data_IF_564934762174
#
_entry.id   IF_564934762174
#
_cell.length_a   1.000
_cell.length_b   1.000
_cell.length_c   1.000
_cell.angle_alpha   90.00
_cell.angle_beta   90.00
_cell.angle_gamma   90.00
#
_symmetry.space_group_name_H-M   'P 1'
#
loop_
_entity.id
_entity.type
_entity.pdbx_description
1 polymer ?
#
# COMPACT_ATOMS: atom_id res chain seq x y z
N UNK A 1 7.15 -37.77 0.55
CA UNK A 1 6.06 -38.45 1.55
C UNK A 1 5.27 -37.57 1.80
N UNK A 2 4.16 -37.08 0.85
CA UNK A 2 2.34 -36.50 1.26
C UNK A 2 1.87 -37.08 2.95
N UNK A 3 1.77 -36.75 3.28
CA UNK A 3 0.99 -37.04 4.74
C UNK A 3 0.43 -38.82 4.64
N UNK A 4 1.21 -39.54 4.79
CA UNK A 4 1.24 -40.69 4.86
C UNK A 4 0.31 -41.54 5.79
N UNK A 5 -1.26 -41.68 6.07
CA UNK A 5 -1.91 -41.78 6.75
C UNK A 5 -1.58 -43.86 6.64
N UNK A 6 -1.65 -44.50 7.99
CA UNK A 6 -1.41 -45.35 8.34
C UNK A 6 -2.41 -46.63 7.52
N UNK A 7 -1.92 -47.60 6.71
CA UNK A 7 -3.07 -48.29 6.56
C UNK A 7 -4.10 -49.39 7.68
N UNK A 8 -2.86 -49.59 9.16
CA UNK A 8 -3.78 -49.82 10.17
C UNK A 8 -2.92 -48.84 11.50
N UNK A 9 -3.50 -47.87 11.87
CA UNK A 9 -3.23 -47.17 12.93
C UNK A 9 -3.50 -47.87 14.27
N UNK A 10 -2.99 -48.30 14.99
CA UNK A 10 -2.53 -48.95 16.72
C UNK A 10 -2.68 -47.17 18.15
N UNK A 11 -3.60 -47.52 18.79
CA UNK A 11 -3.08 -46.59 19.81
C UNK A 11 -3.90 -45.16 19.67
N UNK A 12 -2.60 -44.07 20.08
CA UNK A 12 -2.88 -43.18 20.09
C UNK A 12 -2.89 -42.14 18.61
N UNK A 13 -2.42 -43.48 18.06
CA UNK A 13 -2.18 -42.82 16.67
C UNK A 13 -3.32 -42.85 15.60
N UNK A 14 -4.68 -44.08 16.04
CA UNK A 14 -5.94 -43.76 15.75
C UNK A 14 -6.43 -42.56 16.36
N UNK A 15 -6.23 -41.75 16.85
CA UNK A 15 -7.31 -40.51 17.42
C UNK A 15 -6.21 -39.83 16.79
N UNK A 16 -5.06 -39.75 16.52
CA UNK A 16 -4.45 -38.50 16.08
C UNK A 16 -5.25 -38.75 14.22
N UNK A 17 -4.88 -39.99 13.50
CA UNK A 17 -5.35 -40.24 12.50
C UNK A 17 -6.56 -39.90 12.09
N UNK A 18 -7.43 -40.24 13.27
CA UNK A 18 -9.16 -39.76 12.97
C UNK A 18 -9.28 -38.11 12.93
N UNK A 19 -8.23 -37.44 14.14
CA UNK A 19 -8.22 -35.68 14.59
C UNK A 19 -7.82 -34.95 12.16
N UNK A 20 -6.83 -36.19 12.37
CA UNK A 20 -6.28 -34.81 10.95
C UNK A 20 -7.36 -35.55 9.99
N UNK A 21 -7.93 -36.80 9.85
CA UNK A 21 -9.26 -36.70 8.76
C UNK A 21 -10.07 -35.93 8.77
N UNK A 22 -10.79 -35.60 9.98
CA UNK A 22 -11.73 -34.87 10.44
C UNK A 22 -11.41 -33.70 10.07
N UNK A 23 -10.23 -33.08 10.36
CA UNK A 23 -9.71 -31.81 9.93
C UNK A 23 -9.14 -31.28 8.84
N UNK A 24 -8.91 -32.27 7.69
CA UNK A 24 -8.87 -32.26 6.46
C UNK A 24 -9.98 -31.81 5.84
N UNK A 25 -11.05 -32.97 5.98
CA UNK A 25 -12.17 -32.94 6.00
C UNK A 25 -13.52 -31.62 5.81
N UNK A 26 -12.81 -31.03 6.99
CA UNK A 26 -13.69 -29.91 7.49
C UNK A 26 -12.93 -28.70 6.55
N UNK A 27 -11.66 -28.55 6.35
CA UNK A 27 -10.77 -27.51 5.67
C UNK A 27 -11.22 -27.52 4.29
N UNK A 28 -11.06 -28.79 3.64
CA UNK A 28 -11.27 -29.08 1.93
C UNK A 28 -12.68 -29.66 2.08
N UNK A 29 -13.78 -29.42 3.26
CA UNK A 29 -15.40 -30.29 2.49
C UNK A 29 -16.03 -28.99 1.40
N UNK A 30 -15.71 -28.00 1.90
CA UNK A 30 -15.88 -27.07 0.10
C UNK A 30 -15.23 -27.05 -0.93
N UNK A 31 -14.07 -27.61 -1.19
CA UNK A 31 -13.13 -27.49 -2.16
C UNK A 31 -13.98 -28.20 -3.16
N UNK A 32 -15.05 -28.98 -3.31
CA UNK A 32 -15.68 -29.24 -4.19
C UNK A 32 -17.35 -28.80 -4.71
N UNK A 33 -17.31 -27.28 -3.90
CA UNK A 33 -18.57 -26.63 -4.28
C UNK A 33 -17.61 -25.64 -5.09
N UNK A 34 -18.52 -25.66 -6.68
CA UNK A 34 -18.59 -24.74 -7.57
C UNK A 34 -18.23 -23.25 -6.98
N UNK A 35 -17.01 -22.46 -7.13
CA UNK A 35 -17.03 -21.25 -7.04
C UNK A 35 -16.98 -20.38 -7.96
N UNK A 36 -17.82 -19.47 -8.35
CA UNK A 36 -17.70 -18.56 -9.53
C UNK A 36 -16.14 -18.17 -9.96
N UNK A 37 -15.83 -18.31 -11.03
CA UNK A 37 -13.91 -18.18 -10.87
C UNK A 37 -14.11 -16.62 -12.04
N UNK A 38 -14.93 -16.30 -12.82
CA UNK A 38 -15.57 -14.82 -13.03
C UNK A 38 -14.45 -14.05 -12.20
N UNK A 39 -13.38 -13.16 -13.15
CA UNK A 39 -12.77 -11.99 -12.43
C UNK A 39 -14.04 -11.05 -11.85
N UNK A 40 -13.36 -11.14 -10.32
CA UNK A 40 -14.27 -10.12 -9.46
C UNK A 40 -14.41 -8.40 -10.10
N UNK A 41 -15.14 -8.02 -10.54
CA UNK A 41 -15.48 -6.87 -10.94
C UNK A 41 -14.95 -5.31 -10.06
N UNK A 42 -13.77 -5.01 -10.84
CA UNK A 42 -13.27 -4.18 -10.37
C UNK A 42 -13.76 -2.58 -10.31
N UNK A 43 -13.53 -2.24 -9.39
CA UNK A 43 -14.28 -0.96 -8.79
C UNK A 43 -12.94 0.35 -8.86
N UNK A 44 -12.61 1.23 -9.50
CA UNK A 44 -11.78 1.91 -9.55
C UNK A 44 -11.66 3.55 -8.80
N UNK A 45 -11.95 3.78 -8.03
CA UNK A 45 -12.72 4.70 -7.05
C UNK A 45 -12.25 5.97 -7.99
N UNK A 46 -13.01 6.93 -8.32
CA UNK A 46 -12.41 7.89 -9.10
C UNK A 46 -12.59 9.70 -8.21
N UNK A 47 -11.40 10.10 -8.56
CA UNK A 47 -11.74 11.30 -7.45
C UNK A 47 -12.28 11.84 -7.74
N UNK A 48 -12.90 13.51 -7.42
CA UNK A 48 -13.76 14.74 -7.74
C UNK A 48 -12.70 15.74 -8.19
N UNK A 49 -13.11 16.64 -9.05
CA UNK A 49 -12.53 17.40 -9.83
C UNK A 49 -12.56 18.82 -8.42
N UNK A 50 -13.12 18.85 -7.52
CA UNK A 50 -12.56 19.83 -6.21
C UNK A 50 -11.43 19.43 -5.57
N UNK A 51 -11.29 18.25 -5.19
CA UNK A 51 -10.18 17.52 -4.50
C UNK A 51 -8.93 17.86 -5.12
N UNK A 52 -9.14 17.93 -6.11
CA UNK A 52 -7.45 18.87 -8.03
C UNK A 52 -7.60 19.83 -7.61
N UNK A 53 -8.68 20.59 -7.74
CA UNK A 53 -8.39 21.96 -7.09
C UNK A 53 -7.80 22.32 -6.29
N UNK A 54 -8.35 21.45 -4.70
CA UNK A 54 -7.71 21.72 -3.29
C UNK A 54 -6.11 21.58 -3.31
N UNK A 55 -6.01 20.69 -4.58
CA UNK A 55 -4.09 19.62 -4.10
C UNK A 55 -3.28 21.10 -4.97
N UNK A 56 -4.16 21.49 -5.92
CA UNK A 56 -3.19 22.67 -6.84
C UNK A 56 -3.32 23.63 -5.80
N UNK A 57 -4.00 24.27 -4.76
CA UNK A 57 -3.93 25.01 -4.52
C UNK A 57 -3.36 25.17 -3.08
N UNK A 58 -2.78 23.78 -2.62
CA UNK A 58 -1.76 23.79 -1.34
C UNK A 58 -0.28 23.96 -1.86
N UNK A 59 -0.16 22.85 -3.07
CA UNK A 59 1.20 22.94 -3.81
C UNK A 59 1.62 24.40 -4.52
N UNK A 60 0.26 25.07 -4.58
CA UNK A 60 0.89 26.69 -5.08
C UNK A 60 1.09 27.42 -3.90
N UNK A 61 0.81 27.33 -2.83
CA UNK A 61 0.92 27.47 -1.35
C UNK A 61 1.97 27.26 -0.63
N UNK A 62 3.16 25.96 -1.08
CA UNK A 62 3.85 24.93 -0.47
C UNK A 62 5.43 25.35 -1.02
N UNK A 63 6.20 25.62 0.24
CA UNK A 63 7.66 26.02 -0.62
C UNK A 63 8.81 24.95 -0.79
N UNK A 64 8.14 23.71 0.57
CA UNK A 64 8.71 22.61 0.58
C UNK A 64 8.74 21.62 0.52
N UNK A 65 7.57 20.99 -0.59
CA UNK A 65 6.46 19.99 -0.75
C UNK A 65 7.58 18.60 -1.13
N UNK A 66 6.95 17.55 -0.52
CA UNK A 66 7.54 16.55 -0.66
C UNK A 66 6.69 15.09 -0.81
N UNK A 67 6.99 14.48 -2.16
CA UNK A 67 6.48 13.25 -2.23
C UNK A 67 6.96 11.94 -1.90
N UNK A 68 6.19 10.94 -0.41
CA UNK A 68 6.32 9.60 -0.55
C UNK A 68 5.31 8.50 -1.09
N UNK A 69 6.12 7.95 -2.47
CA UNK A 69 5.24 6.78 -3.08
C UNK A 69 5.41 5.40 -2.37
N UNK A 70 4.03 5.05 -2.33
CA UNK A 70 4.12 3.50 -1.74
C UNK A 70 3.98 2.90 -3.08
N UNK A 71 3.95 1.65 -2.54
CA UNK A 71 4.17 0.52 -3.53
C UNK A 71 2.49 0.27 -4.14
N UNK A 72 1.60 0.75 -3.69
CA UNK A 72 0.05 0.97 -4.38
C UNK A 72 0.07 1.73 -5.37
N UNK A 73 1.00 2.83 -5.78
CA UNK A 73 1.17 3.58 -6.08
C UNK A 73 1.43 3.24 -7.54
N UNK A 74 2.11 2.26 -7.95
CA UNK A 74 2.76 1.08 -9.19
C UNK A 74 1.97 0.01 -9.60
N UNK A 75 0.69 0.03 -8.78
CA UNK A 75 -0.22 -1.79 -8.90
C UNK A 75 -1.00 -0.83 -10.20
N UNK A 76 -1.81 -1.74 -11.27
CA UNK A 76 -2.71 -1.29 -12.19
C UNK A 76 -3.86 -1.11 -11.71
N UNK A 77 -3.97 0.09 -12.51
CA UNK A 77 -4.50 -0.03 -13.96
C UNK A 77 -3.51 1.47 -14.75
N UNK A 78 -2.91 1.92 -13.78
CA UNK A 78 -1.58 2.92 -14.51
C UNK A 78 -0.66 2.41 -14.83
N UNK A 79 -0.01 2.28 -15.75
CA UNK A 79 1.42 1.65 -16.29
C UNK A 79 2.41 2.62 -15.06
N UNK A 80 3.63 1.69 -14.59
CA UNK A 80 4.36 2.73 -13.83
C UNK A 80 5.38 3.31 -14.73
N UNK A 81 5.32 3.83 -16.01
CA UNK A 81 6.02 4.29 -16.58
C UNK A 81 5.33 5.89 -16.33
N UNK A 82 4.04 6.04 -16.66
CA UNK A 82 3.31 7.04 -17.30
C UNK A 82 3.08 7.91 -15.13
N UNK A 83 3.55 7.08 -14.77
CA UNK A 83 3.52 7.47 -13.07
C UNK A 83 4.89 8.11 -13.19
N UNK A 84 5.95 7.67 -13.56
CA UNK A 84 7.42 7.72 -13.68
C UNK A 84 7.11 9.02 -14.66
N UNK A 85 6.68 9.55 -15.54
CA UNK A 85 6.79 10.81 -16.24
C UNK A 85 5.82 11.91 -15.57
N UNK A 86 4.83 11.32 -14.70
CA UNK A 86 4.29 12.62 -14.10
C UNK A 86 4.66 12.89 -12.98
N UNK A 87 5.83 11.95 -12.67
CA UNK A 87 6.12 12.94 -11.33
C UNK A 87 7.69 13.66 -11.78
N UNK A 88 8.18 13.45 -12.56
CA UNK A 88 9.24 13.71 -13.40
C UNK A 88 8.81 15.46 -13.96
N UNK A 89 7.36 15.61 -14.47
CA UNK A 89 7.12 16.65 -14.92
C UNK A 89 6.77 17.61 -13.58
N UNK A 90 6.36 16.91 -12.27
CA UNK A 90 5.99 18.25 -11.49
C UNK A 90 6.89 18.42 -10.73
N UNK A 91 8.03 17.95 -10.70
CA UNK A 91 9.88 18.18 -10.48
C UNK A 91 9.64 18.35 -9.38
N UNK A 92 8.74 17.46 -8.08
CA UNK A 92 9.09 17.54 -6.53
C UNK A 92 9.86 16.55 -6.31
N UNK A 93 9.93 16.86 -4.71
CA UNK A 93 11.75 15.54 -4.53
C UNK A 93 10.65 14.84 -3.67
N UNK A 94 11.08 13.49 -4.15
CA UNK A 94 10.01 12.32 -3.90
C UNK A 94 10.87 10.99 -3.45
N UNK A 95 10.62 10.34 -2.33
CA UNK A 95 11.00 8.98 -1.73
C UNK A 95 10.11 7.88 -2.22
N UNK A 96 10.76 6.88 -2.37
CA UNK A 96 10.33 5.69 -3.07
C UNK A 96 10.61 4.95 -2.13
N UNK A 97 9.44 3.93 -1.81
CA UNK A 97 9.39 2.99 -0.70
C UNK A 97 8.09 1.55 -1.24
N UNK A 98 8.98 0.69 -0.55
CA UNK A 98 8.54 -0.58 -1.03
C UNK A 98 8.05 -1.02 -2.74
N UNK A 99 7.62 -1.56 -3.41
CA UNK A 99 7.34 -1.72 -4.41
C UNK A 99 7.72 -0.61 -5.71
N UNK A 100 7.55 0.51 -5.37
CA UNK A 100 7.84 1.77 -5.75
C UNK A 100 9.35 1.94 -6.37
N UNK A 101 10.00 1.12 -5.57
CA UNK A 101 11.60 1.61 -6.12
C UNK A 101 12.06 1.29 -7.31
N UNK A 102 12.93 2.13 -7.80
CA UNK A 102 13.71 2.02 -9.15
C UNK A 102 12.76 2.43 -9.98
N UNK A 103 11.67 3.35 -9.84
CA UNK A 103 10.29 3.92 -10.74
C UNK A 103 11.08 5.04 -11.36
N UNK A 104 11.75 5.73 -11.19
CA UNK A 104 12.67 7.05 -11.36
C UNK A 104 14.03 6.84 -11.63
N UNK A 105 14.39 5.56 -11.79
CA UNK A 105 15.56 4.46 -12.44
C UNK A 105 17.12 5.63 -10.84
N UNK A 106 18.11 5.08 -11.44
CA UNK A 106 19.17 5.82 -10.34
C UNK A 106 19.82 6.54 -10.26
N UNK A 107 19.78 7.85 -11.20
CA UNK A 107 20.31 9.10 -11.41
C UNK A 107 19.57 9.83 -11.66
N UNK A 108 17.97 9.71 -11.10
CA UNK A 108 16.96 10.80 -10.93
C UNK A 108 17.25 11.68 -10.35
N UNK A 109 17.28 12.80 -10.03
CA UNK A 109 17.34 13.74 -9.33
C UNK A 109 16.55 14.42 -8.21
N UNK A 110 15.39 13.95 -8.67
CA UNK A 110 14.22 14.17 -7.77
C UNK A 110 13.83 13.22 -6.58
N UNK A 111 14.90 11.72 -6.99
CA UNK A 111 14.41 11.05 -6.31
C UNK A 111 16.00 11.12 -4.96
N UNK A 112 15.29 11.51 -3.47
CA UNK A 112 15.72 11.31 -2.40
C UNK A 112 15.84 10.35 -2.30
N UNK A 113 17.23 9.46 -1.45
CA UNK A 113 17.59 8.23 -0.90
C UNK A 113 18.04 8.50 0.67
N UNK A 114 18.60 9.37 1.21
CA UNK A 114 18.93 9.78 2.51
C UNK A 114 18.50 10.53 3.30
N UNK A 115 18.48 11.04 4.63
CA UNK A 115 17.83 11.83 5.20
C UNK A 115 16.37 12.10 5.42
N UNK A 116 15.76 10.60 4.96
CA UNK A 116 14.09 11.05 5.12
C UNK A 116 13.33 11.22 6.41
N UNK A 117 14.13 11.10 7.22
CA UNK A 117 13.31 11.55 8.50
C UNK A 117 13.51 12.72 8.96
N UNK A 118 14.40 13.75 8.13
CA UNK A 118 14.47 14.82 8.50
C UNK A 118 13.68 15.99 7.33
N UNK A 119 13.88 15.38 6.30
CA UNK A 119 12.59 15.93 4.94
C UNK A 119 11.61 15.45 5.38
N UNK A 120 11.11 15.06 5.92
CA UNK A 120 9.46 14.84 6.45
C UNK A 120 9.19 15.26 7.78
N UNK A 121 10.36 16.19 8.96
CA UNK A 121 9.94 16.46 9.77
C UNK A 121 9.87 18.48 9.02
N UNK A 122 10.84 18.32 8.14
CA UNK A 122 11.13 20.12 6.88
C UNK A 122 9.94 20.02 6.29
N UNK A 123 9.09 19.34 5.99
CA UNK A 123 8.35 19.31 4.58
C UNK A 123 7.12 19.97 5.18
N UNK A 124 6.63 21.30 4.06
CA UNK A 124 5.29 21.75 4.42
C UNK A 124 4.28 21.12 4.19
N UNK A 125 4.16 20.47 3.39
CA UNK A 125 3.65 19.85 2.57
C UNK A 125 3.83 18.26 2.23
N UNK A 126 3.37 17.48 2.33
CA UNK A 126 3.71 16.11 2.38
C UNK A 126 2.46 15.14 1.86
N UNK A 127 2.86 14.53 0.38
CA UNK A 127 2.27 13.54 -0.36
C UNK A 127 2.42 12.40 0.19
N UNK A 128 1.39 11.86 0.21
CA UNK A 128 1.18 10.31 0.56
C UNK A 128 0.86 9.46 -0.63
N UNK A 129 1.66 9.34 -1.45
CA UNK A 129 0.34 8.52 -2.72
C UNK A 129 0.89 6.86 -2.55
N UNK A 130 0.00 6.07 -2.56
CA UNK A 130 -0.14 4.40 -2.62
C UNK A 130 0.66 4.22 -1.10
N UNK A 131 0.63 4.88 -0.19
CA UNK A 131 1.91 4.94 1.43
C UNK A 131 0.63 4.75 2.25
N UNK A 132 0.76 3.90 3.37
CA UNK A 132 0.25 3.88 4.42
C UNK A 132 0.96 3.93 5.37
N UNK A 133 0.16 5.14 6.73
CA UNK A 133 0.68 5.58 7.65
C UNK A 133 0.77 4.32 8.85
N UNK A 134 1.56 3.34 8.66
CA UNK A 134 2.00 2.28 9.64
C UNK A 134 3.13 2.30 10.38
N UNK A 135 3.59 1.53 11.11
CA UNK A 135 5.12 1.68 11.46
C UNK A 135 5.94 2.00 10.92
N UNK A 136 6.51 1.52 9.24
CA UNK A 136 7.46 2.31 8.88
C UNK A 136 7.42 3.51 8.35
N UNK A 137 6.39 4.62 9.19
CA UNK A 137 6.07 5.56 8.92
C UNK A 137 5.74 6.58 10.26
N UNK A 138 6.30 5.75 11.40
CA UNK A 138 5.90 5.73 13.14
C UNK A 138 4.51 6.28 13.36
N UNK A 139 3.50 5.53 12.05
CA UNK A 139 2.32 6.11 12.21
C UNK A 139 1.79 7.17 12.21
N UNK A 140 2.84 8.59 11.63
CA UNK A 140 2.67 9.22 11.04
C UNK A 140 3.04 10.35 12.04
N UNK A 141 3.93 9.91 13.28
CA UNK A 141 4.99 10.83 14.02
C UNK A 141 6.00 11.21 13.47
N UNK A 142 6.64 10.92 12.81
CA UNK A 142 7.96 11.30 11.97
C UNK A 142 7.28 12.43 11.01
N UNK A 143 6.02 12.75 10.60
CA UNK A 143 5.60 13.74 10.23
C UNK A 143 5.72 14.96 10.57
N UNK A 144 6.16 16.21 9.68
CA UNK A 144 5.86 17.54 10.57
C UNK A 144 4.36 17.65 10.85
N UNK A 145 4.17 18.45 12.47
CA UNK A 145 2.65 18.52 12.56
C UNK A 145 2.11 19.68 12.22
N UNK A 146 2.47 20.19 11.55
CA UNK A 146 2.65 21.70 11.10
C UNK A 146 1.93 21.82 9.14
N UNK A 147 2.46 20.61 8.83
CA UNK A 147 2.82 19.90 7.55
C UNK A 147 0.91 20.05 7.16
N UNK A 148 1.08 20.81 5.66
CA UNK A 148 -0.43 19.68 5.37
C UNK A 148 -0.22 18.29 4.80
N UNK A 149 -0.98 17.78 4.96
CA UNK A 149 -0.71 15.89 4.57
C UNK A 149 -1.86 15.25 3.93
N UNK A 150 -1.48 15.24 2.57
CA UNK A 150 -2.20 14.96 1.15
C UNK A 150 -1.97 13.42 1.24
N UNK A 151 -3.49 12.67 1.87
CA UNK A 151 -3.09 11.07 1.18
C UNK A 151 -3.86 10.44 -0.14
N UNK A 152 -3.13 9.96 -0.85
CA UNK A 152 -3.84 9.70 -2.40
C UNK A 152 -3.86 7.89 -2.31
N UNK A 153 -4.89 7.30 -1.58
CA UNK A 153 -4.79 5.99 -1.35
C UNK A 153 -6.41 5.36 -1.94
N UNK A 154 -6.04 4.03 -2.82
CA UNK A 154 -7.57 3.54 -3.18
C UNK A 154 -8.35 2.93 -2.41
N UNK A 155 -8.03 2.51 -1.03
CA UNK A 155 -9.20 2.09 -0.42
C UNK A 155 -9.40 3.46 1.27
N UNK A 156 -10.35 3.96 1.64
CA UNK A 156 -10.73 4.89 2.56
C UNK A 156 -10.70 4.67 3.27
N UNK A 157 -10.85 3.38 4.02
CA UNK A 157 -10.32 2.73 5.31
C UNK A 157 -9.08 3.13 6.03
N UNK A 158 -8.16 2.82 4.77
CA UNK A 158 -6.50 2.95 4.90
C UNK A 158 -6.29 4.92 5.48
N UNK A 159 -6.83 5.51 4.72
CA UNK A 159 -6.58 6.82 5.04
C UNK A 159 -6.61 7.17 5.92
N UNK A 160 -7.85 6.55 6.78
CA UNK A 160 -7.99 7.26 8.49
C UNK A 160 -7.50 6.23 9.61
N UNK A 161 -6.94 5.25 9.19
CA UNK A 161 -6.14 4.28 9.90
C UNK A 161 -5.23 5.29 10.65
N UNK A 162 -4.42 6.54 10.23
CA UNK A 162 -3.12 7.71 11.28
C UNK A 162 -4.20 8.67 12.05
N UNK A 163 -3.73 9.18 13.14
CA UNK A 163 -4.02 9.98 13.68
C UNK A 163 -3.73 11.65 12.63
N UNK A 164 -4.09 11.36 11.37
CA UNK A 164 -3.99 12.85 10.53
C UNK A 164 -5.16 13.42 10.56
N UNK A 165 -5.22 14.89 10.97
CA UNK A 165 -6.24 15.69 11.30
C UNK A 165 -6.64 15.79 9.36
N UNK A 166 -7.51 15.65 9.66
CA UNK A 166 -8.69 15.82 8.54
C UNK A 166 -8.79 17.40 7.77
N UNK A 167 -8.84 16.98 6.00
CA UNK A 167 -8.40 18.36 5.33
C UNK A 167 -10.02 18.17 4.37
#
# INVERSE_FOLDING_TARGET
>A
KEIGFSKNPKGSKQILEFFLRAYISWVFGAAWIPQPTTPLSINTPKFKQSQINSLINLLSSSQRPLILLGSQAVCPPIEPNILAEAVKTLGIPVYLGGMSRGLLGANSPLQMVHNRKEALKNADLIILAGAVCDFRLSYGRILNPKAKIVVINRNQSQMLKASLKKI
#
